data_IF_000328659186
#
_entry.id   IF_000328659186
#
_cell.length_a   1.000
_cell.length_b   1.000
_cell.length_c   1.000
_cell.angle_alpha   90.00
_cell.angle_beta   90.00
_cell.angle_gamma   90.00
#
_symmetry.space_group_name_H-M   'P 1'
#
loop_
_entity.id
_entity.type
_entity.pdbx_description
1 polymer ?
#
# COMPACT_ATOMS: atom_id res chain seq x y z
N UNK A 1 33.74 -14.14 11.67
CA UNK A 1 35.49 -14.43 11.08
C UNK A 1 35.11 -13.02 9.99
N UNK A 2 35.48 -12.31 10.44
CA UNK A 2 35.58 -11.31 9.02
C UNK A 2 36.72 -11.54 7.87
N UNK A 3 35.98 -11.61 6.44
CA UNK A 3 37.18 -12.37 5.70
C UNK A 3 38.55 -12.18 5.51
N UNK A 4 39.09 -12.49 5.35
CA UNK A 4 41.07 -13.22 5.05
C UNK A 4 41.33 -11.48 4.82
N UNK A 5 42.16 -10.69 5.42
CA UNK A 5 42.34 -8.95 4.81
C UNK A 5 43.50 -9.12 3.67
N UNK A 6 43.12 -9.81 2.58
CA UNK A 6 44.38 -10.50 1.63
C UNK A 6 43.76 -10.78 0.36
N UNK A 7 42.34 -10.41 0.02
CA UNK A 7 41.19 -10.69 -1.07
C UNK A 7 40.95 -9.24 -1.43
N UNK A 8 41.39 -8.98 -2.35
CA UNK A 8 40.96 -7.40 -3.09
C UNK A 8 39.53 -7.74 -3.12
N UNK A 9 38.62 -6.89 -2.33
CA UNK A 9 37.43 -6.63 -2.27
C UNK A 9 36.79 -6.73 -3.35
N UNK A 10 37.07 -6.44 -4.55
CA UNK A 10 36.50 -5.92 -5.69
C UNK A 10 36.62 -7.33 -6.67
N UNK A 11 37.96 -8.32 -6.38
CA UNK A 11 37.51 -9.87 -6.36
C UNK A 11 36.77 -10.78 -5.46
N UNK A 12 37.03 -10.45 -4.33
CA UNK A 12 36.05 -11.36 -3.87
C UNK A 12 34.21 -11.14 -4.22
N UNK A 13 33.79 -9.59 -4.92
CA UNK A 13 32.71 -9.66 -4.64
C UNK A 13 32.20 -9.73 -6.54
N UNK A 14 33.27 -9.82 -7.46
CA UNK A 14 32.90 -10.21 -8.30
C UNK A 14 31.79 -11.38 -8.78
N UNK A 15 32.78 -12.71 -8.49
CA UNK A 15 31.34 -14.17 -8.06
C UNK A 15 29.86 -13.66 -7.94
N UNK A 16 29.84 -13.04 -6.64
CA UNK A 16 28.71 -11.99 -6.24
C UNK A 16 27.83 -11.58 -7.08
N UNK A 17 28.46 -10.48 -8.08
CA UNK A 17 27.54 -9.68 -8.66
C UNK A 17 27.65 -9.70 -10.62
N UNK A 18 28.04 -11.17 -10.88
CA UNK A 18 28.37 -12.14 -11.89
C UNK A 18 26.89 -11.52 -13.03
N UNK A 19 27.12 -11.33 -14.67
CA UNK A 19 25.43 -11.67 -14.79
C UNK A 19 24.81 -12.72 -15.29
N UNK A 20 25.05 -13.85 -14.73
CA UNK A 20 24.58 -15.27 -14.45
C UNK A 20 23.95 -15.05 -13.13
N UNK A 21 23.82 -14.40 -11.96
CA UNK A 21 23.04 -14.33 -10.90
C UNK A 21 21.88 -13.06 -10.88
N UNK A 22 22.38 -12.68 -12.07
CA UNK A 22 20.67 -12.02 -12.78
C UNK A 22 19.40 -12.47 -12.78
N UNK A 23 18.58 -11.96 -11.78
CA UNK A 23 17.58 -12.56 -12.68
C UNK A 23 16.81 -12.10 -14.11
N UNK A 24 16.37 -13.47 -14.71
CA UNK A 24 16.17 -12.94 -16.55
C UNK A 24 16.26 -11.91 -17.17
N UNK A 25 15.20 -11.11 -16.56
CA UNK A 25 14.79 -10.00 -17.14
C UNK A 25 16.13 -8.81 -17.35
N UNK A 26 16.27 -8.63 -16.18
CA UNK A 26 17.93 -7.61 -15.72
C UNK A 26 18.78 -8.27 -16.38
N UNK A 27 18.99 -9.63 -16.70
CA UNK A 27 20.03 -10.12 -17.82
C UNK A 27 19.17 -9.81 -19.30
N UNK A 28 18.08 -9.90 -19.84
CA UNK A 28 17.95 -9.21 -21.02
C UNK A 28 17.92 -7.80 -20.97
N UNK A 29 17.78 -7.00 -19.94
CA UNK A 29 17.70 -5.73 -20.12
C UNK A 29 19.24 -5.26 -19.99
N UNK A 30 20.55 -5.82 -19.58
CA UNK A 30 21.62 -5.50 -19.75
C UNK A 30 22.31 -5.56 -21.12
N UNK A 31 21.64 -6.70 -21.46
CA UNK A 31 22.17 -7.34 -23.28
C UNK A 31 21.19 -6.15 -24.29
N UNK A 32 20.25 -5.73 -23.85
CA UNK A 32 19.71 -5.14 -24.96
C UNK A 32 20.63 -3.51 -24.55
N UNK A 33 20.52 -3.12 -23.85
CA UNK A 33 21.56 -1.75 -23.32
C UNK A 33 22.98 -1.88 -23.80
N UNK A 34 24.02 -3.00 -23.88
CA UNK A 34 25.23 -3.12 -23.90
C UNK A 34 25.15 -3.36 -25.94
N UNK A 35 23.61 -3.68 -26.39
CA UNK A 35 24.12 -3.91 -27.71
C UNK A 35 23.58 -1.96 -28.10
N UNK A 36 23.37 -1.40 -27.55
CA UNK A 36 23.23 0.14 -27.93
C UNK A 36 24.17 1.02 -27.70
N UNK A 37 25.21 0.97 -27.53
CA UNK A 37 26.59 1.79 -26.84
C UNK A 37 27.55 1.40 -27.46
N UNK A 38 28.26 2.28 -28.58
CA UNK A 38 29.60 2.69 -28.84
C UNK A 38 29.86 3.58 -29.00
N UNK A 39 28.47 4.48 -28.22
CA UNK A 39 29.05 6.44 -29.04
C UNK A 39 28.56 6.65 -27.53
N UNK A 40 28.50 6.74 -26.52
CA UNK A 40 27.63 7.79 -25.79
C UNK A 40 27.72 8.00 -24.36
N UNK A 41 29.31 7.38 -24.16
CA UNK A 41 30.23 7.63 -23.08
C UNK A 41 31.03 9.07 -22.70
N UNK A 42 30.69 10.21 -24.06
CA UNK A 42 31.27 11.26 -23.92
C UNK A 42 29.78 12.60 -23.50
N UNK A 43 29.01 12.15 -23.64
CA UNK A 43 27.66 12.93 -23.46
C UNK A 43 27.13 13.20 -21.98
N UNK A 44 28.06 12.52 -20.89
CA UNK A 44 27.40 12.57 -19.70
C UNK A 44 27.52 14.28 -19.08
N UNK A 45 28.63 14.96 -19.52
CA UNK A 45 29.23 16.20 -19.34
C UNK A 45 27.91 17.92 -19.80
N UNK A 46 27.20 17.55 -20.45
CA UNK A 46 26.59 18.13 -21.39
C UNK A 46 24.93 18.39 -21.27
N UNK A 47 24.76 17.98 -20.19
CA UNK A 47 23.22 18.05 -20.06
C UNK A 47 22.82 19.54 -19.63
N UNK A 48 22.67 19.94 -20.66
CA UNK A 48 22.16 21.58 -20.42
C UNK A 48 20.61 21.39 -20.24
N UNK A 49 20.19 21.05 -19.10
CA UNK A 49 18.23 21.19 -18.88
C UNK A 49 17.86 21.05 -20.32
N UNK A 50 17.56 20.31 -20.69
CA UNK A 50 17.12 19.51 -22.11
C UNK A 50 15.74 19.92 -22.00
N UNK A 51 14.29 20.90 -22.15
CA UNK A 51 13.29 21.12 -21.93
C UNK A 51 12.23 20.07 -21.13
N UNK A 52 11.41 20.71 -20.74
CA UNK A 52 10.79 20.09 -19.70
C UNK A 52 9.64 19.45 -21.18
N UNK A 53 9.22 18.21 -21.14
CA UNK A 53 8.22 17.34 -22.02
C UNK A 53 7.13 17.94 -21.68
N UNK A 54 6.35 18.86 -22.75
CA UNK A 54 5.20 19.12 -22.58
C UNK A 54 3.73 18.26 -23.52
N UNK A 55 3.81 17.18 -22.49
CA UNK A 55 2.82 16.52 -22.81
C UNK A 55 1.40 15.80 -22.48
N UNK A 56 0.63 15.71 -22.91
CA UNK A 56 -0.68 15.54 -22.26
C UNK A 56 -1.18 14.95 -20.86
N UNK A 57 0.38 14.12 -20.10
CA UNK A 57 0.45 14.02 -19.30
C UNK A 57 0.76 14.60 -18.09
N UNK A 58 1.54 15.35 -18.77
CA UNK A 58 2.54 16.53 -17.78
C UNK A 58 1.32 17.54 -17.14
N UNK A 59 0.34 17.96 -18.07
CA UNK A 59 -0.74 18.91 -17.89
C UNK A 59 -1.31 18.68 -16.36
N UNK A 60 -1.48 17.27 -16.05
CA UNK A 60 -1.86 16.96 -14.25
C UNK A 60 -1.32 16.40 -14.05
N UNK A 61 0.23 16.84 -14.01
CA UNK A 61 1.17 16.21 -12.74
C UNK A 61 0.95 17.40 -11.51
N UNK A 62 1.26 18.63 -12.12
CA UNK A 62 1.11 19.22 -10.64
C UNK A 62 -0.36 19.23 -9.98
N UNK A 63 -1.49 19.17 -10.33
CA UNK A 63 -2.78 18.95 -9.72
C UNK A 63 -3.26 17.29 -8.81
N UNK A 64 -2.57 16.28 -9.48
CA UNK A 64 -2.17 15.07 -8.84
C UNK A 64 -1.02 15.45 -7.68
N UNK A 65 -0.12 16.02 -7.78
CA UNK A 65 0.99 16.32 -6.94
C UNK A 65 0.93 17.30 -5.52
N UNK A 66 0.36 18.39 -6.07
CA UNK A 66 0.31 19.27 -5.11
C UNK A 66 -0.65 20.12 -4.80
N UNK A 67 -2.28 19.00 -5.60
CA UNK A 67 -3.38 19.35 -5.36
C UNK A 67 -4.02 18.86 -3.72
N UNK A 68 -4.37 20.17 -3.10
CA UNK A 68 -4.90 19.92 -1.63
C UNK A 68 -5.88 18.81 -1.36
N UNK A 69 -5.43 17.68 -0.84
CA UNK A 69 -6.01 16.91 -0.55
C UNK A 69 -6.25 14.99 -1.55
N UNK A 70 -5.30 15.69 -2.37
CA UNK A 70 -5.33 14.47 -3.31
C UNK A 70 -3.84 13.82 -3.03
N UNK A 71 -3.63 13.82 -1.24
CA UNK A 71 -2.58 12.98 -1.10
C UNK A 71 -2.61 11.44 -1.78
N UNK A 72 -1.79 10.94 -2.29
CA UNK A 72 -1.29 9.21 -2.61
C UNK A 72 -1.79 8.76 -1.96
N UNK A 73 -2.69 7.81 -2.45
CA UNK A 73 -3.35 6.12 -1.94
C UNK A 73 -1.99 5.74 -0.50
N UNK A 74 -2.60 6.53 0.46
CA UNK A 74 -1.67 6.46 1.63
C UNK A 74 -1.52 5.30 1.91
N UNK A 75 -1.57 4.19 1.22
CA UNK A 75 -0.55 2.80 1.64
C UNK A 75 0.70 3.14 2.24
N UNK A 76 0.87 3.44 3.22
CA UNK A 76 2.37 3.40 4.10
C UNK A 76 2.91 2.15 3.61
N UNK A 77 3.93 2.27 2.86
CA UNK A 77 5.22 0.68 2.76
C UNK A 77 5.36 0.36 3.82
N UNK A 78 4.69 -0.59 4.71
CA UNK A 78 5.30 -1.00 6.15
C UNK A 78 6.09 -2.32 5.52
N UNK A 79 7.24 -2.28 6.20
CA UNK A 79 8.22 -3.43 5.85
C UNK A 79 7.27 -4.84 6.34
N UNK A 80 7.84 -5.73 5.91
CA UNK A 80 6.94 -6.72 5.98
C UNK A 80 7.08 -7.47 7.59
N UNK A 81 7.48 -7.50 8.26
CA UNK A 81 7.86 -7.00 9.90
C UNK A 81 6.97 -6.65 10.30
N UNK A 82 5.80 -5.51 10.03
CA UNK A 82 5.31 -4.82 10.18
C UNK A 82 4.23 -5.59 11.59
N UNK A 83 3.63 -6.31 10.95
CA UNK A 83 2.47 -7.33 11.71
C UNK A 83 2.90 -7.66 13.05
N UNK A 84 4.40 -7.95 13.28
CA UNK A 84 5.01 -8.73 14.41
C UNK A 84 5.52 -7.63 15.77
N UNK A 85 5.63 -6.52 14.87
CA UNK A 85 5.92 -5.09 16.26
C UNK A 85 4.75 -5.05 16.51
N UNK A 86 5.31 -4.92 17.98
CA UNK A 86 4.64 -4.27 19.08
C UNK A 86 3.64 -3.04 18.26
N UNK A 87 3.88 -2.13 17.59
CA UNK A 87 2.91 -1.55 17.24
C UNK A 87 2.37 -2.10 16.04
N UNK A 88 2.27 -3.10 15.39
CA UNK A 88 1.76 -3.42 14.70
C UNK A 88 0.79 -4.48 14.88
N UNK A 89 0.92 -5.08 16.14
CA UNK A 89 0.35 -6.03 16.96
C UNK A 89 -0.90 -5.12 17.66
N UNK A 90 -0.62 -4.19 18.21
CA UNK A 90 -1.25 -2.91 19.25
C UNK A 90 -2.01 -2.13 17.70
N UNK A 91 -1.87 -2.16 16.79
CA UNK A 91 -2.25 -1.15 15.70
C UNK A 91 -3.34 -3.06 15.01
N UNK A 92 -3.05 -4.01 15.18
CA UNK A 92 -4.13 -5.15 14.76
C UNK A 92 -5.12 -5.56 15.67
N UNK A 93 -6.15 -4.66 15.51
CA UNK A 93 -7.63 -5.02 15.52
C UNK A 93 -7.97 -5.94 16.91
N UNK A 94 -6.97 -5.13 17.80
CA UNK A 94 -7.44 -5.59 19.08
C UNK A 94 -8.53 -5.37 19.40
N UNK A 95 -9.72 -5.07 19.12
CA UNK A 95 -11.38 -4.75 19.56
C UNK A 95 -11.89 -4.84 17.68
N UNK A 96 -12.16 -6.42 17.48
CA UNK A 96 -12.87 -6.03 16.41
C UNK A 96 -14.25 -5.93 16.23
N UNK A 97 -14.97 -6.01 15.26
CA UNK A 97 -16.78 -6.11 15.19
C UNK A 97 -17.58 -5.33 16.41
N UNK A 98 -17.99 -6.17 17.03
CA UNK A 98 -18.80 -5.97 18.53
C UNK A 98 -18.07 -5.20 19.42
N UNK A 99 -16.64 -5.87 19.63
CA UNK A 99 -16.16 -4.92 21.02
C UNK A 99 -15.56 -3.40 20.59
N UNK A 100 -15.09 -3.48 19.23
CA UNK A 100 -15.09 -2.03 18.58
C UNK A 100 -16.15 -1.30 18.82
N UNK A 101 -16.95 -1.36 18.54
CA UNK A 101 -18.40 -0.43 18.22
C UNK A 101 -18.56 -0.12 20.16
N UNK A 102 -18.75 -1.23 20.64
CA UNK A 102 -18.81 -1.21 21.96
C UNK A 102 -17.65 -0.20 23.08
N UNK A 103 -16.59 0.14 22.60
CA UNK A 103 -15.38 0.90 23.38
C UNK A 103 -16.25 1.94 22.52
N UNK A 104 -16.03 2.23 21.11
CA UNK A 104 -16.71 3.53 20.45
C UNK A 104 -17.92 4.29 21.21
N UNK A 105 -18.57 3.69 21.41
CA UNK A 105 -19.57 3.83 21.93
C UNK A 105 -19.74 4.40 23.51
N UNK A 106 -19.20 3.56 24.14
CA UNK A 106 -18.57 4.67 25.62
C UNK A 106 -18.00 5.41 25.59
N UNK A 107 -17.10 5.01 24.74
CA UNK A 107 -16.12 6.43 24.92
C UNK A 107 -16.66 8.26 23.99
N UNK A 108 -18.35 7.68 23.44
CA UNK A 108 -18.95 8.95 23.21
C UNK A 108 -20.37 9.04 23.93
N UNK A 109 -20.16 7.96 24.83
CA UNK A 109 -21.67 8.04 25.49
C UNK A 109 -23.07 7.71 25.23
N UNK A 110 -23.11 7.06 24.09
CA UNK A 110 -24.11 6.15 23.18
C UNK A 110 -24.31 4.78 23.44
N UNK A 111 -25.57 4.52 23.33
CA UNK A 111 -25.80 3.57 22.81
C UNK A 111 -25.14 2.45 21.67
N UNK A 112 -25.08 1.25 22.03
CA UNK A 112 -23.82 0.71 20.76
C UNK A 112 -24.84 -0.04 19.86
N UNK A 113 -26.33 0.53 20.10
CA UNK A 113 -27.20 0.01 18.59
C UNK A 113 -27.33 1.32 17.86
N UNK A 114 -26.95 2.25 18.85
CA UNK A 114 -26.89 3.84 17.44
C UNK A 114 -25.87 4.33 17.21
N UNK A 115 -24.66 3.56 17.76
CA UNK A 115 -23.54 3.97 17.36
C UNK A 115 -23.19 3.37 15.91
N UNK A 116 -24.02 2.73 15.55
CA UNK A 116 -23.99 2.21 13.90
C UNK A 116 -24.38 3.56 12.84
N UNK A 117 -25.67 3.71 13.49
CA UNK A 117 -26.66 4.88 13.21
C UNK A 117 -26.10 6.38 12.95
N UNK A 118 -24.69 6.92 13.73
CA UNK A 118 -24.28 8.12 13.70
C UNK A 118 -23.07 8.44 12.93
N UNK A 119 -22.50 6.83 12.96
CA UNK A 119 -21.21 6.97 12.26
C UNK A 119 -21.36 6.75 10.41
N UNK A 120 -22.47 6.43 9.88
CA UNK A 120 -22.98 5.97 8.77
C UNK A 120 -23.82 7.41 7.82
N UNK A 121 -23.34 7.70 7.02
CA UNK A 121 -23.93 9.55 6.45
C UNK A 121 -25.60 8.27 5.41
N UNK A 122 -26.19 8.38 6.21
CA UNK A 122 -28.00 7.71 5.56
C UNK A 122 -27.79 8.76 4.19
N UNK A 123 -27.79 7.98 3.31
CA UNK A 123 -28.41 8.80 2.00
C UNK A 123 -29.82 8.29 2.14
N UNK A 124 -30.54 9.08 2.84
CA UNK A 124 -32.00 9.28 2.80
C UNK A 124 -32.87 9.00 1.24
N UNK A 125 -32.58 7.72 0.52
CA UNK A 125 -33.06 7.70 -0.94
C UNK A 125 -34.05 6.57 -0.80
N UNK A 126 -35.10 6.64 0.37
CA UNK A 126 -36.07 6.21 -0.25
C UNK A 126 -36.24 4.54 0.35
N UNK A 127 -35.07 3.83 0.77
CA UNK A 127 -34.83 2.31 1.07
C UNK A 127 -35.86 2.01 2.05
N UNK A 128 -36.49 1.51 1.98
CA UNK A 128 -37.33 0.61 3.71
C UNK A 128 -35.82 -0.13 3.70
N UNK A 129 -35.73 0.05 5.20
CA UNK A 129 -34.60 -1.56 5.98
C UNK A 129 -35.64 -2.52 5.30
N UNK A 130 -34.60 -3.54 4.83
CA UNK A 130 -34.72 -4.81 4.48
C UNK A 130 -35.05 -5.50 5.35
N UNK A 131 -36.35 -6.18 5.87
CA UNK A 131 -36.80 -7.08 6.62
C UNK A 131 -35.97 -8.26 6.64
N UNK A 132 -34.84 -8.05 7.75
CA UNK A 132 -34.32 -9.26 7.73
C UNK A 132 -34.78 -10.60 7.53
N UNK A 133 -34.41 -11.57 7.15
CA UNK A 133 -35.62 -13.10 6.97
C UNK A 133 -35.41 -13.37 8.28
N UNK A 134 -37.00 -13.28 8.88
CA UNK A 134 -37.51 -13.82 10.08
C UNK A 134 -36.94 -15.27 10.23
N UNK A 135 -36.32 -15.46 10.99
CA UNK A 135 -35.93 -16.93 11.28
C UNK A 135 -37.60 -16.97 12.47
N UNK A 136 -38.19 -18.03 11.43
CA UNK A 136 -39.24 -18.54 12.57
C UNK A 136 -39.34 -18.99 14.09
N UNK A 137 -39.47 -18.40 14.69
CA UNK A 137 -39.44 -18.51 16.75
C UNK A 137 -40.14 -19.66 16.29
N UNK A 138 -39.75 -20.92 16.67
CA UNK A 138 -40.67 -22.51 16.44
C UNK A 138 -40.85 -22.86 18.31
N UNK A 139 -40.68 -21.81 18.66
CA UNK A 139 -41.66 -21.56 20.42
C UNK A 139 -43.07 -21.02 20.33
N UNK A 140 -43.56 -20.21 19.43
CA UNK A 140 -44.39 -19.12 19.14
C UNK A 140 -45.89 -19.91 18.19
N UNK A 141 -45.74 -20.96 17.31
CA UNK A 141 -46.67 -21.21 16.74
C UNK A 141 -47.05 -22.57 16.86
N UNK A 142 -47.74 -22.81 18.03
CA UNK A 142 -47.71 -23.80 18.76
C UNK A 142 -48.92 -23.48 19.70
N UNK A 143 -49.46 -23.06 19.98
CA UNK A 143 -50.83 -22.97 20.90
C UNK A 143 -52.02 -22.17 20.14
N UNK A 144 -53.09 -22.93 20.13
CA UNK A 144 -54.53 -22.98 19.74
C UNK A 144 -54.53 -22.22 18.30
#
# INVERSE_FOLDING_TARGET
>A
MPPPGDIDPHDFNRELYDEGNLPEKRRNALHAMSSDDNDDMQSLADSTLSGYETGPKTTKMDGAFFGQGQGSNAHLRMPFAHKYTEQGTASGKLLSGRKQRTMAALEKDVDPKDAKLLTSKKHFKGGVQGRGKRRADYFNDGAV
#
